data_IF_814097759206
#
_entry.id   IF_814097759206
#
_cell.length_a   1.000
_cell.length_b   1.000
_cell.length_c   1.000
_cell.angle_alpha   90.00
_cell.angle_beta   90.00
_cell.angle_gamma   90.00
#
_symmetry.space_group_name_H-M   'P 1'
#
loop_
_entity.id
_entity.type
_entity.pdbx_description
1 polymer ?
#
# COMPACT_ATOMS: atom_id res chain seq x y z
N UNK A 1 -25.87 28.17 -27.79
CA UNK A 1 -26.01 26.48 -28.22
C UNK A 1 -25.56 26.24 -26.61
N UNK A 2 -26.38 25.60 -26.35
CA UNK A 2 -26.40 24.65 -25.37
C UNK A 2 -25.37 23.85 -24.28
N UNK A 3 -25.00 24.19 -23.61
CA UNK A 3 -23.72 23.56 -22.89
C UNK A 3 -23.60 22.23 -22.86
N UNK A 4 -24.38 21.28 -23.03
CA UNK A 4 -24.41 19.71 -23.00
C UNK A 4 -23.60 18.99 -24.22
N UNK A 5 -23.93 19.95 -25.46
CA UNK A 5 -22.84 19.32 -26.89
C UNK A 5 -21.42 19.56 -26.49
N UNK A 6 -20.49 19.84 -25.36
CA UNK A 6 -19.29 20.40 -25.72
C UNK A 6 -18.74 19.02 -24.41
N UNK A 7 -19.50 18.04 -23.80
CA UNK A 7 -18.85 17.16 -23.30
C UNK A 7 -19.18 16.05 -23.75
N UNK A 8 -20.12 16.02 -25.19
CA UNK A 8 -20.24 14.66 -26.03
C UNK A 8 -19.05 14.65 -27.14
N UNK A 9 -17.99 15.81 -27.35
CA UNK A 9 -16.70 15.74 -28.05
C UNK A 9 -15.27 15.59 -27.21
N UNK A 10 -15.66 15.62 -25.81
CA UNK A 10 -14.24 15.22 -25.14
C UNK A 10 -14.30 13.12 -24.91
N UNK A 11 -15.24 12.86 -25.20
CA UNK A 11 -15.36 10.94 -25.18
C UNK A 11 -15.14 10.18 -26.05
N UNK A 12 -13.71 9.51 -25.51
CA UNK A 12 -13.56 8.59 -27.12
C UNK A 12 -14.14 7.64 -27.59
N UNK A 13 -15.29 7.23 -27.00
CA UNK A 13 -15.85 6.10 -27.42
C UNK A 13 -17.28 6.61 -28.07
N UNK A 14 -17.83 7.76 -28.21
CA UNK A 14 -18.94 8.14 -28.67
C UNK A 14 -19.91 7.40 -29.53
N UNK A 15 -18.53 7.02 -30.56
CA UNK A 15 -18.93 6.50 -31.52
C UNK A 15 -20.01 5.25 -31.56
N UNK A 16 -19.65 4.23 -30.38
CA UNK A 16 -19.77 2.84 -29.77
C UNK A 16 -21.56 3.20 -29.39
N UNK A 17 -21.73 4.01 -28.55
CA UNK A 17 -23.51 4.42 -28.34
C UNK A 17 -24.00 4.61 -29.38
N UNK A 18 -24.28 4.97 -30.61
CA UNK A 18 -25.31 5.33 -31.67
C UNK A 18 -25.44 6.61 -31.56
N UNK A 19 -24.37 7.51 -31.17
CA UNK A 19 -24.83 8.95 -31.40
C UNK A 19 -23.72 9.01 -33.03
N UNK A 20 -24.85 10.08 -34.23
CA UNK A 20 -24.66 9.85 -35.28
C UNK A 20 -23.11 11.05 -35.11
N UNK A 21 -22.05 10.45 -35.89
CA UNK A 21 -20.68 11.64 -36.09
C UNK A 21 -21.34 12.84 -36.04
N UNK A 22 -21.81 14.07 -35.83
CA UNK A 22 -21.94 15.29 -36.15
C UNK A 22 -20.51 15.40 -37.62
N UNK A 23 -20.37 15.06 -38.80
CA UNK A 23 -20.04 15.54 -39.69
C UNK A 23 -20.30 17.63 -39.49
N UNK A 24 -19.01 18.32 -38.92
CA UNK A 24 -19.13 19.32 -38.32
C UNK A 24 -19.15 19.91 -39.87
N UNK A 25 -20.08 21.00 -39.46
CA UNK A 25 -20.23 22.08 -40.58
C UNK A 25 -18.60 22.50 -40.21
N UNK A 26 -18.31 22.68 -41.63
CA UNK A 26 -17.24 23.29 -41.92
C UNK A 26 -17.00 24.55 -41.03
N UNK A 27 -16.34 25.15 -40.05
CA UNK A 27 -15.81 25.95 -39.34
C UNK A 27 -14.73 26.49 -40.12
N UNK A 28 -14.30 27.49 -40.40
CA UNK A 28 -13.39 28.14 -41.36
C UNK A 28 -12.46 28.38 -40.20
N UNK A 29 -11.41 27.60 -40.01
CA UNK A 29 -10.69 27.62 -39.22
C UNK A 29 -9.35 28.61 -39.62
N UNK A 30 -9.69 29.64 -38.90
CA UNK A 30 -9.02 31.11 -39.16
C UNK A 30 -7.57 30.46 -38.78
N UNK A 31 -6.96 29.95 -39.82
CA UNK A 31 -5.54 29.44 -39.45
C UNK A 31 -4.59 30.76 -39.46
N UNK A 32 -4.00 30.71 -38.09
CA UNK A 32 -3.86 32.64 -37.98
C UNK A 32 -2.49 32.50 -38.62
N UNK A 33 -1.48 31.18 -39.05
CA UNK A 33 -0.54 31.32 -40.24
C UNK A 33 -0.95 31.59 -42.20
N UNK A 34 -2.08 31.69 -42.31
CA UNK A 34 -2.55 32.12 -43.61
C UNK A 34 -2.44 33.50 -43.63
N UNK A 35 -1.73 34.28 -45.09
CA UNK A 35 -1.92 35.62 -45.17
C UNK A 35 -2.98 35.70 -45.05
N UNK A 36 -3.59 37.43 -44.52
CA UNK A 36 -4.62 38.09 -44.46
C UNK A 36 -4.90 38.92 -45.68
N UNK A 37 -5.88 38.69 -46.47
CA UNK A 37 -5.95 39.52 -47.74
C UNK A 37 -5.88 40.69 -47.30
N UNK A 38 -5.90 41.71 -46.31
CA UNK A 38 -5.60 42.79 -46.33
C UNK A 38 -4.11 43.05 -45.74
N UNK A 39 -3.09 42.07 -45.56
CA UNK A 39 -1.85 42.73 -45.14
C UNK A 39 -0.73 42.26 -46.42
N UNK A 40 0.13 43.15 -46.62
CA UNK A 40 1.24 43.19 -47.44
C UNK A 40 2.18 42.21 -46.70
N UNK A 41 3.03 41.76 -48.18
CA UNK A 41 3.87 40.06 -47.98
C UNK A 41 4.87 40.38 -46.67
N UNK A 42 5.21 41.55 -46.59
CA UNK A 42 6.28 42.36 -45.92
C UNK A 42 5.44 41.96 -44.23
N UNK A 43 4.50 42.52 -43.94
CA UNK A 43 3.57 42.49 -43.09
C UNK A 43 3.64 41.01 -42.50
N UNK A 44 3.03 40.19 -43.12
CA UNK A 44 3.18 38.58 -43.27
C UNK A 44 4.45 37.98 -42.58
N UNK A 45 5.48 38.37 -43.30
CA UNK A 45 6.65 37.16 -43.04
C UNK A 45 6.96 38.27 -41.96
N UNK A 46 6.83 39.00 -41.52
CA UNK A 46 7.03 40.01 -39.79
C UNK A 46 6.06 39.74 -38.74
N UNK A 47 5.28 39.13 -39.02
CA UNK A 47 4.19 38.69 -38.21
C UNK A 47 4.89 36.85 -37.66
N UNK A 48 5.29 36.21 -38.93
CA UNK A 48 5.67 34.91 -39.05
C UNK A 48 6.96 34.67 -38.18
N UNK A 49 7.68 35.71 -38.31
CA UNK A 49 9.28 35.50 -37.57
C UNK A 49 8.90 36.20 -36.35
N UNK A 50 8.06 36.91 -35.59
CA UNK A 50 7.63 36.85 -34.36
C UNK A 50 7.05 35.74 -33.91
N UNK A 51 5.90 34.95 -34.40
CA UNK A 51 5.44 34.14 -33.81
C UNK A 51 6.40 33.33 -33.58
N UNK A 52 7.56 32.67 -34.72
CA UNK A 52 8.35 31.82 -34.26
C UNK A 52 9.41 32.04 -33.48
N UNK A 53 9.57 33.31 -33.13
CA UNK A 53 10.76 33.81 -31.96
C UNK A 53 10.02 33.21 -30.82
N UNK A 54 8.44 33.88 -30.84
CA UNK A 54 7.81 33.51 -29.45
C UNK A 54 7.80 32.21 -29.04
N UNK A 55 7.56 30.85 -30.16
CA UNK A 55 7.16 29.64 -30.09
C UNK A 55 9.11 28.92 -29.62
N UNK A 56 9.93 29.52 -29.89
CA UNK A 56 11.16 29.08 -29.95
C UNK A 56 11.89 29.22 -28.54
N UNK A 57 11.51 30.44 -27.94
CA UNK A 57 11.33 31.09 -26.50
C UNK A 57 10.50 30.48 -25.31
N UNK A 58 8.79 29.61 -25.76
CA UNK A 58 8.18 28.64 -25.17
C UNK A 58 9.07 27.61 -24.96
N UNK A 59 9.35 26.65 -26.24
CA UNK A 59 10.20 25.46 -26.50
C UNK A 59 11.75 25.88 -25.72
N UNK A 60 12.32 26.75 -25.28
CA UNK A 60 13.57 26.60 -24.48
C UNK A 60 13.22 26.93 -23.22
N UNK A 61 11.88 27.60 -22.75
CA UNK A 61 11.58 28.04 -21.07
C UNK A 61 11.23 26.69 -20.83
N UNK A 62 10.22 26.00 -21.45
CA UNK A 62 9.58 24.34 -20.89
C UNK A 62 10.94 23.06 -20.63
N UNK A 63 11.98 23.52 -21.59
CA UNK A 63 13.22 23.01 -21.76
C UNK A 63 14.01 23.12 -20.35
N UNK A 64 14.13 24.35 -19.96
CA UNK A 64 14.90 24.91 -19.20
C UNK A 64 14.24 24.28 -17.62
N UNK A 65 12.90 24.33 -17.39
CA UNK A 65 12.05 23.90 -16.38
C UNK A 65 12.10 22.45 -16.16
N UNK A 66 11.91 21.35 -16.85
CA UNK A 66 12.54 20.21 -17.43
C UNK A 66 13.86 19.98 -16.20
N UNK A 67 14.54 20.39 -17.17
CA UNK A 67 16.49 20.36 -17.11
C UNK A 67 16.25 20.38 -15.30
N UNK A 68 15.89 21.63 -14.28
CA UNK A 68 15.63 21.84 -13.18
C UNK A 68 14.89 20.76 -12.01
N UNK A 69 13.50 20.28 -12.76
CA UNK A 69 13.02 19.23 -12.45
C UNK A 69 13.55 18.19 -12.15
N UNK A 70 14.37 17.60 -12.97
CA UNK A 70 15.49 16.27 -13.26
C UNK A 70 16.41 16.47 -12.50
N UNK A 71 17.25 17.70 -12.49
CA UNK A 71 17.66 18.14 -11.02
C UNK A 71 17.69 17.76 -9.63
N UNK A 72 16.24 18.30 -9.38
CA UNK A 72 15.43 17.75 -8.44
C UNK A 72 15.57 17.07 -7.72
N UNK A 73 14.69 15.73 -9.11
CA UNK A 73 15.04 14.42 -8.31
C UNK A 73 16.32 13.27 -8.48
N UNK A 74 17.39 14.28 -8.55
CA UNK A 74 18.96 12.81 -8.50
C UNK A 74 18.86 13.29 -7.05
N UNK A 75 18.72 14.22 -6.43
CA UNK A 75 18.95 14.65 -4.95
C UNK A 75 18.46 14.21 -3.60
N UNK A 76 17.01 13.45 -3.97
CA UNK A 76 15.80 12.83 -3.45
C UNK A 76 14.80 11.88 -3.65
N UNK A 77 15.46 10.55 -2.85
CA UNK A 77 14.66 9.47 -2.56
C UNK A 77 13.60 9.22 -2.89
N UNK A 78 13.52 8.17 -3.91
CA UNK A 78 11.97 7.64 -4.24
C UNK A 78 10.93 7.90 -4.50
N UNK A 79 10.29 9.19 -4.47
CA UNK A 79 9.06 9.53 -4.12
C UNK A 79 8.04 8.68 -5.28
N UNK A 80 7.33 7.80 -4.83
CA UNK A 80 6.07 6.96 -5.32
C UNK A 80 5.37 7.73 -5.64
N UNK A 81 5.30 8.52 -6.69
CA UNK A 81 3.93 8.94 -7.37
C UNK A 81 2.27 8.58 -7.08
N UNK A 82 1.99 8.73 -5.69
CA UNK A 82 1.00 8.59 -5.24
C UNK A 82 0.12 10.17 -5.71
N UNK A 83 -0.47 10.38 -6.78
CA UNK A 83 -1.66 10.94 -7.41
C UNK A 83 -2.83 10.72 -6.64
N UNK A 84 -2.58 12.40 -5.42
CA UNK A 84 -3.63 12.61 -4.47
C UNK A 84 -4.30 13.71 -4.84
N UNK A 85 -5.26 14.04 -6.14
CA UNK A 85 -5.70 14.66 -6.26
C UNK A 85 -6.69 15.51 -4.89
N UNK A 86 -6.06 16.88 -4.72
CA UNK A 86 -6.35 18.02 -3.59
C UNK A 86 -5.89 19.25 -4.62
N UNK A 87 -7.55 19.07 -4.93
CA UNK A 87 -7.56 20.53 -5.60
C UNK A 87 -8.72 20.65 -4.01
N UNK A 88 -8.35 21.61 -3.32
CA UNK A 88 -8.84 22.58 -2.18
C UNK A 88 -8.03 23.24 -1.71
N UNK A 89 -8.55 24.86 -1.74
CA UNK A 89 -8.46 25.64 -0.80
C UNK A 89 -6.61 26.56 -0.99
N UNK A 90 -6.77 27.42 -1.73
CA UNK A 90 -5.97 28.96 -1.84
C UNK A 90 -6.45 29.60 -0.29
N UNK A 91 -5.78 30.49 -0.30
CA UNK A 91 -5.99 31.40 0.78
C UNK A 91 -5.34 30.62 2.21
N UNK A 92 -4.85 30.08 2.42
CA UNK A 92 -4.03 30.74 3.96
C UNK A 92 -2.43 30.29 3.74
N UNK A 93 -1.63 31.05 4.12
CA UNK A 93 -0.45 31.84 4.18
C UNK A 93 1.02 30.61 3.75
N UNK A 94 1.53 30.67 3.18
CA UNK A 94 2.91 30.40 3.19
C UNK A 94 3.50 28.98 3.90
N UNK A 95 3.11 29.45 5.49
CA UNK A 95 3.16 28.51 6.90
C UNK A 95 2.35 27.44 6.59
N UNK A 96 1.05 27.90 6.46
CA UNK A 96 -0.14 26.71 6.84
C UNK A 96 0.37 25.74 5.70
N UNK A 97 0.82 25.85 4.10
CA UNK A 97 1.02 25.10 3.37
C UNK A 97 1.94 24.39 3.55
N UNK A 98 3.38 24.68 4.25
CA UNK A 98 4.44 23.84 4.79
C UNK A 98 3.92 22.85 5.90
N UNK A 99 3.14 23.09 6.86
CA UNK A 99 2.60 22.52 7.71
C UNK A 99 1.58 21.08 7.17
N UNK A 100 0.71 21.91 6.15
CA UNK A 100 0.03 20.76 5.53
C UNK A 100 0.85 19.35 5.09
N UNK A 101 2.11 20.15 4.04
CA UNK A 101 3.21 19.31 3.19
C UNK A 101 3.80 18.22 4.43
N UNK A 102 3.83 18.67 5.74
CA UNK A 102 5.04 18.17 6.93
C UNK A 102 3.49 17.05 7.52
N UNK A 103 2.24 17.36 7.72
CA UNK A 103 1.59 16.43 8.05
C UNK A 103 1.38 15.26 7.16
N UNK A 104 1.26 15.52 5.84
CA UNK A 104 1.32 14.41 4.60
C UNK A 104 2.14 13.40 4.69
N UNK A 105 3.51 14.34 4.56
CA UNK A 105 4.65 13.38 4.69
C UNK A 105 4.42 12.58 6.10
N UNK A 106 4.40 12.75 7.21
CA UNK A 106 4.01 12.17 8.69
C UNK A 106 3.42 11.20 8.30
N UNK A 107 2.15 11.19 7.42
CA UNK A 107 0.91 10.13 7.14
C UNK A 107 1.67 9.24 6.29
N UNK A 108 2.46 9.48 5.42
CA UNK A 108 2.78 8.55 4.53
C UNK A 108 3.83 7.73 4.83
N UNK A 109 4.88 8.46 5.73
CA UNK A 109 6.12 7.28 6.93
C UNK A 109 4.97 6.63 8.16
N UNK A 110 4.30 7.35 8.74
CA UNK A 110 3.12 5.93 9.20
C UNK A 110 2.95 5.21 8.66
N UNK A 111 2.03 5.32 7.82
CA UNK A 111 1.11 3.72 6.69
C UNK A 111 2.04 3.56 6.30
N UNK A 112 3.35 3.76 5.96
CA UNK A 112 4.06 2.75 5.57
C UNK A 112 5.08 1.82 6.37
N UNK A 113 5.30 2.58 7.47
CA UNK A 113 5.88 1.83 8.75
C UNK A 113 4.35 0.79 9.31
N UNK A 114 3.14 0.82 9.39
CA UNK A 114 2.41 0.13 9.76
C UNK A 114 1.79 -1.07 8.81
N UNK A 115 2.06 -0.62 7.35
CA UNK A 115 2.26 -1.60 6.45
C UNK A 115 3.07 -2.57 6.43
N UNK A 116 4.14 -2.00 6.63
CA UNK A 116 5.15 -3.07 6.93
C UNK A 116 5.12 -3.78 8.17
N UNK A 117 4.87 -3.43 8.95
CA UNK A 117 4.46 -4.18 10.45
C UNK A 117 3.47 -5.09 10.42
N UNK A 118 2.18 -4.51 9.33
CA UNK A 118 1.36 -5.59 9.21
C UNK A 118 2.05 -6.84 8.63
N UNK A 119 2.21 -6.73 7.54
CA UNK A 119 2.77 -7.64 6.53
C UNK A 119 4.17 -8.79 7.11
N UNK A 120 4.81 -8.11 8.23
CA UNK A 120 5.85 -8.85 9.34
C UNK A 120 5.22 -9.44 10.08
N UNK A 121 4.04 -9.27 10.55
CA UNK A 121 3.19 -10.14 11.89
C UNK A 121 3.40 -9.26 13.38
N UNK A 122 3.49 -7.93 13.03
CA UNK A 122 4.68 -6.93 14.40
C UNK A 122 3.73 -5.58 14.39
N UNK A 123 2.31 -6.04 14.35
CA UNK A 123 1.68 -4.62 14.45
C UNK A 123 2.02 -2.98 15.86
N UNK A 124 1.98 -3.80 16.95
CA UNK A 124 2.52 -3.32 17.62
C UNK A 124 3.80 -2.76 18.08
N UNK A 125 4.96 -3.78 17.68
CA UNK A 125 6.10 -2.90 17.16
C UNK A 125 5.96 -1.54 16.10
N UNK A 126 5.57 -1.60 15.00
CA UNK A 126 5.00 -0.77 13.92
C UNK A 126 4.42 0.20 14.39
N UNK A 127 3.23 0.18 15.50
CA UNK A 127 3.16 1.61 16.20
C UNK A 127 3.54 2.41 16.97
N UNK A 128 4.64 1.34 17.74
CA UNK A 128 5.53 1.70 18.59
C UNK A 128 6.35 3.05 17.73
N UNK A 129 6.77 2.53 16.47
CA UNK A 129 8.05 3.23 15.55
C UNK A 129 7.06 4.10 15.05
N UNK A 130 5.45 4.41 14.64
CA UNK A 130 5.03 5.30 13.80
C UNK A 130 4.69 5.88 14.36
N UNK A 131 4.41 6.46 15.79
CA UNK A 131 3.78 7.33 16.51
C UNK A 131 4.83 7.83 17.88
N UNK A 132 5.82 6.52 18.57
CA UNK A 132 6.23 7.48 19.25
C UNK A 132 7.42 7.53 19.20
N UNK A 133 8.26 7.31 17.73
CA UNK A 133 9.55 7.83 17.27
C UNK A 133 9.35 8.36 16.14
N UNK A 134 11.01 8.94 15.71
CA UNK A 134 11.16 9.80 14.27
C UNK A 134 12.47 9.02 13.80
N UNK A 135 11.81 7.38 13.98
CA UNK A 135 12.33 6.56 12.70
C UNK A 135 12.39 7.20 11.05
N UNK A 136 13.19 7.25 10.31
CA UNK A 136 12.87 6.78 8.73
C UNK A 136 11.91 5.39 8.55
N UNK A 137 11.18 5.74 7.70
CA UNK A 137 10.77 4.23 6.96
C UNK A 137 12.09 3.42 6.63
N UNK A 138 12.84 3.42 6.27
CA UNK A 138 13.92 2.06 5.98
C UNK A 138 14.21 1.92 7.83
N UNK A 139 14.96 2.64 8.61
CA UNK A 139 15.16 2.31 9.40
C UNK A 139 14.53 1.56 10.84
N UNK A 140 12.89 1.71 10.42
CA UNK A 140 11.66 1.24 11.10
C UNK A 140 11.66 0.02 10.72
N UNK A 141 11.88 0.16 9.43
CA UNK A 141 11.48 -1.32 8.05
C UNK A 141 13.26 -2.39 8.65
N UNK A 142 13.94 -1.85 9.18
CA UNK A 142 15.38 -2.59 9.30
C UNK A 142 15.03 -2.96 10.79
N UNK A 143 14.50 -2.31 11.23
CA UNK A 143 14.37 -2.81 13.20
C UNK A 143 13.56 -3.87 13.32
N UNK A 144 11.88 -4.04 12.62
CA UNK A 144 11.06 -5.02 12.32
C UNK A 144 11.55 -5.66 12.11
N UNK A 145 12.71 -5.95 10.36
CA UNK A 145 12.86 -7.10 10.19
C UNK A 145 14.45 -7.70 11.37
N UNK A 146 15.30 -7.00 11.99
CA UNK A 146 16.06 -7.48 12.93
C UNK A 146 15.53 -7.99 14.50
N UNK A 147 14.23 -7.47 14.51
CA UNK A 147 13.43 -8.45 15.90
C UNK A 147 12.71 -10.09 15.31
N UNK A 148 13.19 -10.00 14.35
CA UNK A 148 12.90 -11.46 13.75
C UNK A 148 14.32 -12.13 14.34
N UNK A 149 14.86 -11.71 13.94
CA UNK A 149 16.53 -12.77 14.00
C UNK A 149 16.82 -12.92 15.45
N UNK A 150 16.04 -11.87 16.83
CA UNK A 150 15.90 -11.73 18.27
C UNK A 150 15.19 -12.61 18.53
N UNK A 151 14.26 -12.94 17.78
CA UNK A 151 13.06 -14.28 18.52
C UNK A 151 13.79 -15.06 18.87
N UNK A 152 13.61 -15.68 20.59
CA UNK A 152 14.11 -16.67 20.92
C UNK A 152 13.49 -17.61 20.42
N UNK A 153 14.07 -18.65 20.16
CA UNK A 153 13.65 -20.08 19.60
C UNK A 153 12.86 -20.22 20.16
N UNK A 154 11.73 -21.08 20.23
CA UNK A 154 10.43 -21.55 20.85
C UNK A 154 10.96 -22.60 21.75
N UNK A 155 11.34 -22.89 23.16
CA UNK A 155 11.89 -24.40 23.56
C UNK A 155 11.04 -25.09 23.20
N UNK A 156 11.49 -26.07 22.29
CA UNK A 156 10.41 -27.24 22.34
C UNK A 156 10.54 -27.62 23.22
N UNK A 157 8.42 -27.95 23.76
CA UNK A 157 8.00 -28.17 24.71
C UNK A 157 7.96 -29.32 25.27
N UNK A 158 7.95 -30.26 26.28
CA UNK A 158 8.08 -31.39 26.81
C UNK A 158 7.41 -32.63 25.90
N UNK A 159 6.40 -32.09 25.56
CA UNK A 159 5.41 -32.53 24.54
C UNK A 159 6.01 -32.84 23.38
N UNK A 160 6.93 -32.31 22.52
CA UNK A 160 7.27 -32.18 21.48
C UNK A 160 8.61 -33.00 21.69
N UNK A 161 9.20 -33.05 23.19
CA UNK A 161 10.21 -34.03 23.05
C UNK A 161 9.66 -35.41 23.77
N UNK A 162 8.54 -35.44 24.03
CA UNK A 162 8.44 -37.03 24.34
C UNK A 162 7.24 -37.38 23.14
N UNK A 163 7.04 -36.60 22.18
CA UNK A 163 6.19 -36.86 21.01
C UNK A 163 7.12 -37.91 20.07
N UNK A 164 8.25 -38.04 20.07
CA UNK A 164 9.31 -39.35 19.81
C UNK A 164 9.08 -40.46 20.52
N UNK A 165 8.72 -40.29 21.56
CA UNK A 165 9.18 -40.95 23.03
C UNK A 165 8.00 -42.12 22.33
N UNK A 166 8.04 -43.25 21.58
CA UNK A 166 6.58 -44.54 22.17
C UNK A 166 6.44 -44.55 23.58
N UNK A 167 5.31 -44.27 23.60
CA UNK A 167 4.98 -44.99 25.23
C UNK A 167 5.22 -45.89 24.86
N UNK A 168 5.68 -46.74 26.26
CA UNK A 168 5.60 -48.31 26.22
C UNK A 168 3.63 -48.51 26.48
N UNK A 169 3.22 -49.05 25.74
CA UNK A 169 2.01 -49.55 25.98
C UNK A 169 2.35 -50.54 27.50
N UNK A 170 2.21 -50.17 28.32
CA UNK A 170 1.72 -50.93 29.56
C UNK A 170 0.79 -51.76 28.79
N UNK A 171 1.57 -52.97 29.06
CA UNK A 171 1.32 -54.28 28.66
C UNK A 171 -0.12 -54.39 29.13
N UNK A 172 -1.26 -54.83 28.59
CA UNK A 172 -2.47 -54.95 29.60
C UNK A 172 -1.93 -56.54 30.31
N UNK A 173 -1.31 -56.08 31.64
CA UNK A 173 -1.56 -57.37 32.44
C UNK A 173 -2.64 -58.06 32.24
N UNK A 174 -2.08 -59.54 31.45
CA UNK A 174 -3.22 -60.07 31.09
C UNK A 174 -4.48 -60.55 31.93
N UNK A 175 -4.28 -60.27 32.82
CA UNK A 175 -5.39 -60.53 34.21
C UNK A 175 -5.67 -58.99 34.67
N UNK A 176 -5.27 -58.14 34.43
CA UNK A 176 -6.28 -56.66 35.51
C UNK A 176 -7.36 -56.36 34.68
N UNK A 177 -8.18 -56.95 35.52
CA UNK A 177 -9.85 -57.09 35.13
C UNK A 177 -10.07 -55.72 34.86
N UNK A 178 -10.96 -55.45 33.49
CA UNK A 178 -11.24 -54.25 33.27
C UNK A 178 -11.64 -53.06 34.66
N UNK A 179 -11.25 -51.88 34.84
CA UNK A 179 -11.25 -50.92 35.64
C UNK A 179 -13.04 -50.70 36.25
N UNK A 180 -13.72 -51.22 34.85
CA UNK A 180 -15.60 -50.86 35.30
C UNK A 180 -16.10 -51.74 35.25
N UNK A 181 -15.30 -53.42 35.37
CA UNK A 181 -16.36 -54.66 35.51
C UNK A 181 -16.88 -54.55 36.75
N UNK A 182 -17.97 -54.60 37.30
CA UNK A 182 -19.02 -54.45 38.43
C UNK A 182 -18.10 -55.72 39.44
N UNK A 183 -17.81 -57.66 38.97
CA UNK A 183 -17.67 -58.44 39.03
C UNK A 183 -16.46 -57.96 39.35
N UNK A 184 -15.40 -57.44 39.03
CA UNK A 184 -13.91 -57.55 39.21
C UNK A 184 -13.87 -56.56 40.67
N UNK A 185 -14.77 -55.19 40.49
CA UNK A 185 -14.78 -54.45 41.60
C UNK A 185 -15.20 -55.61 42.98
N UNK A 186 -16.30 -56.51 42.81
CA UNK A 186 -16.86 -57.27 44.26
C UNK A 186 -15.80 -58.03 44.58
N UNK A 187 -15.39 -58.58 43.79
CA UNK A 187 -13.83 -59.72 43.87
C UNK A 187 -12.91 -59.07 44.59
N UNK A 188 -12.53 -57.73 44.57
CA UNK A 188 -11.33 -57.17 45.08
C UNK A 188 -11.89 -57.02 46.45
N UNK A 189 -13.34 -56.28 46.55
CA UNK A 189 -13.45 -55.73 48.33
C UNK A 189 -14.18 -57.38 49.23
N UNK A 190 -13.74 -58.32 48.46
CA UNK A 190 -14.31 -59.56 49.05
C UNK A 190 -12.66 -60.02 49.22
N UNK A 191 -11.75 -60.00 48.52
CA UNK A 191 -10.54 -60.47 48.95
C UNK A 191 -10.14 -59.60 49.85
N UNK A 192 -9.94 -58.05 49.99
CA UNK A 192 -9.93 -57.40 50.64
C UNK A 192 -10.67 -57.77 52.66
N UNK A 193 -11.63 -57.77 52.47
CA UNK A 193 -12.38 -58.58 53.41
C UNK A 193 -11.96 -59.43 53.94
N UNK A 194 -11.26 -60.87 53.47
CA UNK A 194 -11.08 -61.71 53.73
C UNK A 194 -9.46 -61.38 54.02
N UNK A 195 -8.60 -60.63 53.98
CA UNK A 195 -7.23 -60.15 54.68
C UNK A 195 -7.33 -59.45 56.02
N UNK A 196 -8.58 -58.55 56.39
CA UNK A 196 -8.85 -58.39 57.42
C UNK A 196 -9.53 -59.18 58.31
N UNK A 197 -10.05 -60.04 58.12
CA UNK A 197 -10.74 -61.42 58.84
C UNK A 197 -8.96 -62.49 59.11
N UNK A 198 -8.22 -62.44 58.52
CA UNK A 198 -7.24 -63.35 58.89
C UNK A 198 -7.20 -64.51 58.00
N UNK A 199 -7.61 -64.78 56.54
CA UNK A 199 -8.40 -66.06 56.17
C UNK A 199 -7.77 -66.10 54.92
N UNK A 200 -6.15 -65.24 55.20
CA UNK A 200 -5.47 -65.42 53.84
C UNK A 200 -4.16 -66.17 54.23
#
# INVERSE_FOLDING_TARGET
>A
MSKLTKIAAAMPFAHFLGLPSASAPRMEETDDRKQRDDESDEDYAKRMEEQDKKEEKARKAEEEEKDKEAKRADEGDDDVDAEADDKDDEEDGKRAGRAKGARQRERIRCAQIIAAGIKAGRVNQAAVFAFDTSLSVAQAISALGASELDKPKARTGLGERMSTVAAPIATPQAEAPAADDPRAIAQRAIAAAARVRGEA
#
